data_IF_219872794712
#
_entry.id   IF_219872794712
#
_cell.length_a   1.000
_cell.length_b   1.000
_cell.length_c   1.000
_cell.angle_alpha   90.00
_cell.angle_beta   90.00
_cell.angle_gamma   90.00
#
_symmetry.space_group_name_H-M   'P 1'
#
loop_
_entity.id
_entity.type
_entity.pdbx_description
1 polymer ?
#
# COMPACT_ATOMS: atom_id res chain seq x y z
N UNK A 1 -3.92 6.89 29.95
CA UNK A 1 -3.24 6.48 29.23
C UNK A 1 -4.03 5.37 28.16
N UNK A 2 -4.21 5.11 26.78
CA UNK A 2 -5.25 4.92 25.89
C UNK A 2 -4.59 2.92 26.05
N UNK A 3 -5.80 2.40 26.40
CA UNK A 3 -5.84 1.01 26.07
C UNK A 3 -5.97 0.72 24.42
N UNK A 4 -5.26 -0.37 24.68
CA UNK A 4 -4.71 -0.96 23.15
C UNK A 4 -5.77 -2.12 22.50
N UNK A 5 -6.55 -1.69 21.92
CA UNK A 5 -8.12 -2.79 21.62
C UNK A 5 -7.63 -3.78 21.73
N UNK A 6 -6.42 -4.52 20.84
CA UNK A 6 -6.19 -5.71 20.00
C UNK A 6 -5.11 -6.27 20.73
N UNK A 7 -5.53 -7.81 20.52
CA UNK A 7 -4.37 -8.67 21.36
C UNK A 7 -3.61 -9.48 20.62
N UNK A 8 -3.66 -8.91 19.07
CA UNK A 8 -2.38 -9.09 18.24
C UNK A 8 -1.49 -7.84 18.21
N UNK A 9 -0.45 -7.91 17.64
CA UNK A 9 1.06 -7.38 17.88
C UNK A 9 1.47 -6.83 17.01
N UNK A 10 2.06 -5.85 16.68
CA UNK A 10 2.47 -5.43 15.55
C UNK A 10 4.15 -5.29 16.11
N UNK A 11 4.58 -6.37 15.19
CA UNK A 11 6.72 -6.09 15.01
C UNK A 11 7.17 -4.81 14.61
N UNK A 12 6.96 -4.48 13.40
CA UNK A 12 7.65 -2.97 12.64
C UNK A 12 6.38 -1.92 11.76
N UNK A 13 6.71 -1.29 11.42
CA UNK A 13 6.25 -0.09 9.96
C UNK A 13 7.06 -0.20 9.32
N UNK A 14 7.15 0.14 8.09
CA UNK A 14 8.21 0.61 7.31
C UNK A 14 7.33 1.66 6.08
N UNK A 15 8.08 2.62 6.37
CA UNK A 15 7.18 3.79 5.33
C UNK A 15 7.99 3.98 4.13
N UNK A 16 7.55 3.90 2.91
CA UNK A 16 8.41 4.99 1.91
C UNK A 16 7.56 5.76 1.28
N UNK A 17 7.85 7.46 1.26
CA UNK A 17 6.80 8.60 1.04
C UNK A 17 7.33 8.72 -0.34
N UNK A 18 5.90 9.73 -1.10
CA UNK A 18 6.55 10.65 -2.50
C UNK A 18 6.53 9.46 -3.45
N UNK A 19 5.87 8.08 -3.04
CA UNK A 19 5.46 7.49 -4.54
C UNK A 19 4.15 7.95 -5.46
N UNK A 20 3.90 7.58 -6.40
CA UNK A 20 2.83 7.59 -7.03
C UNK A 20 2.01 5.95 -7.49
N UNK A 21 0.82 5.92 -7.25
CA UNK A 21 0.22 5.11 -7.62
C UNK A 21 -0.57 5.02 -9.34
N UNK A 22 -0.21 4.38 -10.03
CA UNK A 22 -1.02 4.57 -11.28
C UNK A 22 -1.50 3.45 -11.54
N UNK A 23 -2.88 3.63 -12.05
CA UNK A 23 -3.69 2.34 -12.62
C UNK A 23 -3.48 2.49 -14.97
N UNK A 24 -3.18 1.50 -14.85
CA UNK A 24 -2.96 1.09 -16.36
C UNK A 24 -4.10 0.57 -17.19
N UNK A 25 -4.87 0.77 -18.02
CA UNK A 25 -5.29 0.12 -18.68
C UNK A 25 -4.99 -0.62 -19.71
N UNK A 26 -5.67 -1.83 -20.50
CA UNK A 26 -5.39 -2.56 -21.80
C UNK A 26 -3.53 -2.62 -21.74
N UNK A 27 -3.02 -3.27 -20.59
CA UNK A 27 -1.36 -3.99 -20.50
C UNK A 27 -1.76 -5.49 -20.94
N UNK A 28 -0.77 -5.23 -22.08
CA UNK A 28 -0.16 -6.01 -23.08
C UNK A 28 0.62 -6.90 -21.93
N UNK A 29 0.04 -8.86 -21.81
CA UNK A 29 0.34 -9.58 -21.29
C UNK A 29 2.21 -9.40 -21.43
N UNK A 30 2.87 -9.44 -22.17
CA UNK A 30 3.94 -9.78 -22.12
C UNK A 30 5.01 -8.40 -21.40
N UNK A 31 3.97 -7.37 -21.32
CA UNK A 31 4.49 -6.28 -20.55
C UNK A 31 4.47 -6.90 -18.84
N UNK A 32 3.51 -7.87 -18.44
CA UNK A 32 3.33 -7.98 -17.28
C UNK A 32 4.56 -8.19 -16.19
N UNK A 33 5.29 -9.37 -16.88
CA UNK A 33 6.65 -9.66 -16.03
C UNK A 33 7.35 -8.45 -15.92
N UNK A 34 8.07 -7.74 -16.54
CA UNK A 34 8.96 -6.88 -16.47
C UNK A 34 8.09 -5.86 -15.22
N UNK A 35 6.51 -5.93 -15.26
CA UNK A 35 6.07 -5.14 -13.88
C UNK A 35 6.17 -5.47 -12.59
N UNK A 36 6.16 -6.98 -12.58
CA UNK A 36 6.53 -7.35 -11.12
C UNK A 36 7.96 -7.30 -11.02
N UNK A 37 9.32 -7.15 -12.08
CA UNK A 37 10.57 -6.83 -11.84
C UNK A 37 10.74 -5.63 -11.55
N UNK A 38 10.07 -5.01 -11.03
CA UNK A 38 10.08 -3.35 -10.89
C UNK A 38 10.89 -3.14 -9.20
N UNK A 39 11.58 -2.02 -9.15
CA UNK A 39 12.25 -1.92 -7.87
C UNK A 39 11.27 -1.58 -6.39
N UNK A 40 10.04 -0.79 -7.24
CA UNK A 40 9.16 -0.06 -5.83
C UNK A 40 8.66 -1.12 -5.57
N UNK A 41 8.77 -1.09 -3.79
CA UNK A 41 7.59 -2.07 -3.29
C UNK A 41 6.17 -1.47 -3.43
N UNK A 42 5.63 -2.83 -2.97
CA UNK A 42 4.27 -2.36 -2.51
C UNK A 42 3.11 -3.32 -3.00
N UNK A 43 1.78 -3.47 -2.86
CA UNK A 43 1.12 -3.85 -3.60
C UNK A 43 0.62 -3.50 -4.90
N UNK A 44 0.31 -4.75 -5.57
CA UNK A 44 0.21 -5.07 -7.07
C UNK A 44 -1.40 -5.37 -7.50
N UNK A 45 -2.21 -4.78 -8.26
CA UNK A 45 -3.50 -5.08 -7.86
C UNK A 45 -3.45 -5.53 -10.14
N UNK A 46 -4.69 -6.26 -10.45
CA UNK A 46 -4.14 -6.82 -11.77
C UNK A 46 -5.54 -7.33 -11.76
N UNK A 47 -5.87 -7.34 -13.05
CA UNK A 47 -7.10 -8.15 -13.39
C UNK A 47 -6.69 -8.84 -14.85
N UNK A 48 -6.24 -9.91 -15.36
CA UNK A 48 -5.30 -10.49 -16.28
C UNK A 48 -6.23 -10.01 -17.72
N UNK A 49 -7.56 -10.26 -17.18
CA UNK A 49 -9.20 -10.82 -18.22
C UNK A 49 -9.52 -9.55 -19.01
N UNK A 50 -9.05 -8.32 -17.99
CA UNK A 50 -9.15 -6.75 -18.56
C UNK A 50 -7.80 -5.85 -19.06
N UNK A 51 -6.55 -6.50 -18.87
CA UNK A 51 -5.57 -5.95 -19.03
C UNK A 51 -4.89 -4.91 -18.27
N UNK A 52 -6.02 -4.75 -17.22
CA UNK A 52 -6.10 -3.77 -15.92
C UNK A 52 -4.94 -3.99 -14.81
N UNK A 53 -3.78 -2.79 -14.81
CA UNK A 53 -3.36 -2.85 -13.23
C UNK A 53 -3.19 -1.50 -12.91
N UNK A 54 -2.87 -1.75 -11.55
CA UNK A 54 -2.52 -1.01 -10.55
C UNK A 54 -1.24 -1.06 -9.67
N UNK A 55 -0.34 0.18 -9.76
CA UNK A 55 1.04 -0.44 -8.36
C UNK A 55 1.18 0.86 -8.34
N UNK A 56 2.21 0.92 -7.55
CA UNK A 56 3.70 2.18 -6.97
C UNK A 56 4.60 1.87 -8.05
N UNK A 57 4.48 3.31 -8.51
CA UNK A 57 6.02 4.10 -9.08
C UNK A 57 6.78 4.94 -8.67
N UNK A 58 8.10 4.99 -8.83
CA UNK A 58 8.62 6.57 -8.78
C UNK A 58 8.13 7.70 -9.25
N UNK A 59 8.06 8.60 -9.06
CA UNK A 59 7.72 10.00 -9.44
C UNK A 59 8.41 10.06 -11.11
N UNK A 60 9.71 9.65 -11.23
CA UNK A 60 10.62 9.76 -12.27
C UNK A 60 9.97 8.67 -13.19
N UNK A 61 9.49 7.45 -12.79
CA UNK A 61 8.99 6.62 -13.48
C UNK A 61 7.14 6.94 -14.38
N UNK A 62 6.53 7.76 -13.08
CA UNK A 62 5.16 8.04 -13.14
C UNK A 62 5.04 9.02 -14.36
N UNK A 63 6.03 10.04 -14.58
CA UNK A 63 6.51 11.14 -15.54
C UNK A 63 6.36 10.13 -17.48
N UNK A 64 7.00 9.20 -17.06
CA UNK A 64 7.33 8.54 -17.98
C UNK A 64 5.77 7.94 -19.03
N UNK A 65 5.57 7.48 -18.17
CA UNK A 65 4.34 6.48 -17.82
C UNK A 65 3.00 7.15 -18.20
N UNK A 66 2.50 8.28 -18.26
CA UNK A 66 2.00 9.56 -17.91
C UNK A 66 1.96 9.50 -19.49
N UNK A 67 3.03 9.51 -20.05
CA UNK A 67 2.54 10.04 -22.12
C UNK A 67 1.69 8.44 -22.31
N UNK A 68 1.89 7.38 -21.44
CA UNK A 68 0.81 6.18 -22.16
C UNK A 68 -0.39 6.53 -21.80
N UNK A 69 -1.54 5.76 -23.01
CA UNK A 69 -2.67 6.30 -23.53
C UNK A 69 -3.36 5.12 -21.99
N UNK A 70 -4.21 5.77 -21.77
CA UNK A 70 -5.09 5.35 -20.38
C UNK A 70 -4.61 4.80 -19.08
N UNK A 71 -3.59 5.98 -18.83
CA UNK A 71 -2.89 5.72 -17.51
C UNK A 71 -3.36 6.70 -16.98
N UNK A 72 -3.83 6.67 -15.64
CA UNK A 72 -4.19 7.54 -14.63
C UNK A 72 -2.97 7.41 -13.34
N UNK A 73 -2.58 8.30 -12.67
CA UNK A 73 -1.90 8.84 -11.90
C UNK A 73 -2.24 9.44 -10.68
N UNK A 74 -1.94 9.21 -9.60
CA UNK A 74 -2.01 9.51 -7.94
C UNK A 74 -0.70 9.83 -7.44
N UNK A 75 -0.11 11.19 -7.60
CA UNK A 75 0.86 11.37 -6.85
C UNK A 75 0.56 11.33 -5.27
N UNK A 76 1.92 11.93 -4.46
CA UNK A 76 2.02 11.67 -2.89
C UNK A 76 1.22 11.14 -2.30
N UNK A 77 1.90 9.51 -2.76
CA UNK A 77 1.21 8.00 -2.01
C UNK A 77 2.35 7.58 -1.16
N UNK A 78 2.02 6.94 0.23
CA UNK A 78 2.65 6.42 1.18
C UNK A 78 2.93 4.69 0.94
N UNK A 79 3.45 4.35 0.82
CA UNK A 79 3.79 2.98 0.88
C UNK A 79 3.93 2.52 2.35
N UNK A 80 3.14 1.63 3.17
CA UNK A 80 3.45 1.13 4.37
C UNK A 80 3.18 -0.10 3.94
N UNK A 81 4.76 -0.71 4.47
CA UNK A 81 4.65 -2.24 5.07
C UNK A 81 4.43 -2.57 6.77
N UNK A 82 3.42 -3.10 7.09
CA UNK A 82 3.01 -2.92 8.36
C UNK A 82 3.36 -4.68 8.84
N UNK A 83 4.34 -5.15 9.71
CA UNK A 83 4.39 -6.51 9.98
C UNK A 83 3.93 -6.70 11.66
N UNK A 84 3.47 -7.95 11.62
CA UNK A 84 2.90 -8.46 12.88
C UNK A 84 2.87 -9.72 13.21
N UNK A 85 2.49 -10.71 14.68
CA UNK A 85 2.74 -11.79 14.35
C UNK A 85 1.24 -12.33 14.24
N UNK A 86 0.39 -11.93 13.52
CA UNK A 86 -1.27 -12.54 12.76
C UNK A 86 -1.72 -11.18 12.16
N UNK A 87 -1.22 -11.06 10.43
CA UNK A 87 -1.50 -9.79 9.90
C UNK A 87 -3.11 -9.88 9.50
N UNK A 88 -3.95 -11.59 9.48
CA UNK A 88 -5.04 -11.68 9.18
C UNK A 88 -5.88 -10.94 9.76
N UNK A 89 -5.46 -11.20 11.01
CA UNK A 89 -6.61 -11.00 12.22
C UNK A 89 -6.25 -9.29 12.65
N UNK A 90 -4.89 -8.69 12.19
CA UNK A 90 -5.13 -7.27 12.15
C UNK A 90 -5.37 -6.61 11.13
N UNK A 91 -5.61 -7.08 10.08
CA UNK A 91 -5.59 -6.36 8.37
C UNK A 91 -7.10 -5.42 8.63
N UNK A 92 -8.00 -5.91 8.78
CA UNK A 92 -9.08 -4.97 9.16
C UNK A 92 -9.13 -3.88 10.37
N UNK A 93 -8.83 -4.43 11.47
CA UNK A 93 -8.45 -3.22 12.51
C UNK A 93 -7.81 -2.13 12.04
N UNK A 94 -6.21 -2.40 10.99
CA UNK A 94 -5.43 -1.53 10.65
C UNK A 94 -6.16 -0.37 9.70
N UNK A 95 -6.96 -0.99 8.93
CA UNK A 95 -7.42 -0.46 7.64
C UNK A 95 -8.85 0.23 7.82
N UNK A 96 -9.17 0.11 9.29
CA UNK A 96 -10.11 1.15 9.91
C UNK A 96 -9.64 2.21 10.49
N UNK A 97 -8.79 1.97 11.10
CA UNK A 97 -7.78 3.12 11.85
C UNK A 97 -7.55 4.01 11.31
N UNK A 98 -6.80 4.09 9.69
CA UNK A 98 -6.05 4.48 9.01
C UNK A 98 -7.49 5.64 8.09
N UNK A 99 -8.64 4.72 7.87
CA UNK A 99 -9.50 5.49 7.38
C UNK A 99 -10.15 6.56 8.34
N UNK A 100 -10.43 5.95 9.41
CA UNK A 100 -10.92 7.10 10.15
C UNK A 100 -9.79 8.32 10.54
N UNK A 101 -8.96 8.31 10.64
CA UNK A 101 -7.49 9.64 10.04
C UNK A 101 -8.13 9.93 9.02
N UNK A 102 -8.78 9.35 7.87
CA UNK A 102 -8.50 10.92 6.59
C UNK A 102 -8.13 9.95 5.77
N UNK A 103 -7.38 8.66 6.00
CA UNK A 103 -6.13 7.99 4.59
C UNK A 103 -7.51 7.18 3.60
N UNK A 104 -7.14 7.68 2.20
CA UNK A 104 -7.43 7.14 1.15
C UNK A 104 -6.74 5.75 0.86
N UNK A 105 -7.23 4.76 1.10
CA UNK A 105 -6.13 3.11 1.03
C UNK A 105 -6.62 3.07 -0.64
N UNK A 106 -5.31 3.00 -1.34
CA UNK A 106 -5.72 2.73 -3.14
C UNK A 106 -5.48 1.23 -3.40
N UNK A 107 -4.26 0.52 -2.12
CA UNK A 107 -4.11 -0.69 -2.19
C UNK A 107 -3.85 -1.67 -1.29
N UNK A 108 -4.05 -2.71 -1.49
CA UNK A 108 -3.69 -4.01 0.12
C UNK A 108 -3.02 -5.00 -0.56
N UNK A 109 -2.21 -5.23 0.10
CA UNK A 109 -1.42 -6.99 -0.18
C UNK A 109 -1.30 -7.71 1.08
N UNK A 110 -1.88 -8.72 1.54
CA UNK A 110 -2.22 -9.36 2.69
C UNK A 110 -1.28 -10.76 2.80
N UNK A 111 -0.06 -11.09 3.65
CA UNK A 111 0.40 -12.53 3.80
C UNK A 111 0.51 -12.17 5.19
N UNK A 112 0.54 -13.58 6.25
CA UNK A 112 0.73 -14.02 7.21
C UNK A 112 1.11 -13.09 8.34
N UNK A 113 2.39 -12.38 8.14
CA UNK A 113 3.34 -11.71 8.75
C UNK A 113 3.34 -10.21 8.20
N UNK A 114 2.72 -9.62 7.27
CA UNK A 114 2.81 -8.41 6.33
C UNK A 114 1.81 -8.20 5.64
N UNK A 115 1.49 -7.11 5.79
CA UNK A 115 0.47 -6.32 5.00
C UNK A 115 1.03 -4.95 4.80
N UNK A 116 0.84 -5.15 2.80
CA UNK A 116 1.57 -3.77 2.15
C UNK A 116 0.13 -3.30 1.82
N UNK A 117 0.25 -1.10 2.02
CA UNK A 117 -0.41 -0.82 1.64
C UNK A 117 -0.02 0.55 0.90
N UNK A 118 -0.54 0.63 -0.06
CA UNK A 118 -0.60 2.30 -0.89
C UNK A 118 -1.62 2.98 -0.17
N UNK A 119 -1.69 4.08 0.64
CA UNK A 119 -2.46 5.06 1.03
C UNK A 119 -2.26 6.59 1.01
N UNK A 120 -2.90 7.57 0.77
CA UNK A 120 -3.12 8.82 0.66
C UNK A 120 -3.61 9.61 1.56
N UNK A 121 -3.00 10.56 2.32
CA UNK A 121 -3.81 11.45 2.86
C UNK A 121 -3.57 11.26 4.41
N UNK A 122 -2.83 10.34 4.88
CA UNK A 122 -2.50 10.04 6.41
C UNK A 122 -1.22 11.06 6.53
N UNK A 123 -1.60 12.08 7.48
CA UNK A 123 0.09 12.79 8.25
C UNK A 123 1.20 11.77 8.62
N UNK A 124 0.58 11.04 9.77
CA UNK A 124 1.19 9.99 10.58
C UNK A 124 1.10 8.77 10.91
N UNK A 125 1.31 7.73 9.67
CA UNK A 125 0.37 6.64 9.93
C UNK A 125 0.81 5.82 10.50
N UNK A 126 2.36 5.77 10.81
CA UNK A 126 3.21 5.11 11.96
C UNK A 126 2.84 5.53 13.01
N UNK A 127 2.82 6.54 13.68
CA UNK A 127 2.70 6.79 15.05
C UNK A 127 1.45 6.51 15.24
N UNK A 128 0.11 6.72 14.27
CA UNK A 128 -0.96 6.55 14.67
C UNK A 128 -1.12 4.74 15.15
N UNK A 129 -0.71 4.35 13.69
CA UNK A 129 -0.96 2.60 14.52
C UNK A 129 -0.12 2.49 15.74
N UNK A 130 0.98 2.41 16.21
CA UNK A 130 1.83 2.42 17.27
C UNK A 130 1.06 3.21 18.68
N UNK A 131 0.29 4.09 18.15
CA UNK A 131 -0.49 4.25 19.49
C UNK A 131 -2.02 3.18 19.53
N UNK A 132 -2.14 3.03 18.56
CA UNK A 132 -3.59 1.97 18.78
C UNK A 132 -3.35 0.72 19.04
N UNK A 133 -2.02 0.41 18.58
CA UNK A 133 -1.72 -1.45 19.00
C UNK A 133 -0.39 -1.51 19.74
N UNK A 134 -0.67 -2.87 20.10
CA UNK A 134 0.58 -3.32 21.17
C UNK A 134 1.68 -3.85 19.90
N UNK A 135 2.95 -3.44 20.53
CA UNK A 135 3.88 -3.50 19.75
C UNK A 135 4.93 -4.68 20.30
N UNK A 136 5.39 -5.70 19.49
CA UNK A 136 6.33 -6.57 20.39
C UNK A 136 7.77 -6.51 19.35
N UNK A 137 8.63 -6.13 20.54
CA UNK A 137 10.22 -5.98 19.88
C UNK A 137 10.96 -7.22 19.69
#
# INVERSE_FOLDING_TARGET
MAEKMYPHWLRAIRIREDACWITQKNVPRGTWNSIFEGDMPGPVLGDLSRGHMSRAVTAAEAERLALMPETEIVPGVQLLDVYGTDMRALCLPVLRVLEEAGARILGVSLSTQRMSLAVQGCDSPIDLLYGRFSVQL
#
